data_IF_799412496435
#
_entry.id   IF_799412496435
#
_cell.length_a   1.000
_cell.length_b   1.000
_cell.length_c   1.000
_cell.angle_alpha   90.00
_cell.angle_beta   90.00
_cell.angle_gamma   90.00
#
_symmetry.space_group_name_H-M   'P 1'
#
loop_
_entity.id
_entity.type
_entity.pdbx_description
1 polymer ?
#
# COMPACT_ATOMS: atom_id res chain seq x y z
N UNK A 1 -7.37 70.29 -15.22
CA UNK A 1 -6.69 69.17 -16.35
C UNK A 1 -6.70 67.81 -15.56
N UNK A 2 -8.14 67.30 -14.61
CA UNK A 2 -7.58 66.12 -14.16
C UNK A 2 -7.34 64.70 -15.34
N UNK A 3 -6.26 64.11 -15.51
CA UNK A 3 -6.17 62.71 -16.39
C UNK A 3 -6.76 61.79 -15.30
N UNK A 4 -7.87 61.42 -15.31
CA UNK A 4 -7.99 60.15 -14.77
C UNK A 4 -7.73 58.86 -15.49
N UNK A 5 -6.64 58.18 -15.21
CA UNK A 5 -6.55 56.81 -15.85
C UNK A 5 -7.62 56.30 -15.64
N UNK A 6 -8.25 54.72 -16.59
CA UNK A 6 -9.68 54.23 -16.75
C UNK A 6 -9.03 52.89 -15.58
N UNK A 7 -9.47 52.27 -14.76
CA UNK A 7 -9.47 51.52 -13.85
C UNK A 7 -9.17 50.03 -15.16
N UNK A 8 -8.80 49.06 -14.63
CA UNK A 8 -8.64 48.09 -15.74
C UNK A 8 -10.16 47.15 -15.39
N UNK A 9 -10.99 46.85 -16.48
CA UNK A 9 -12.19 46.24 -16.69
C UNK A 9 -11.72 45.02 -15.92
N UNK A 10 -12.42 44.53 -15.04
CA UNK A 10 -12.69 42.91 -14.31
C UNK A 10 -13.66 42.16 -15.44
N UNK A 11 -13.04 41.94 -16.40
CA UNK A 11 -13.74 41.27 -17.40
C UNK A 11 -13.87 39.36 -16.97
N UNK A 12 -15.64 39.22 -16.36
CA UNK A 12 -16.48 37.89 -15.80
C UNK A 12 -15.89 37.04 -16.98
N UNK A 13 -14.53 36.14 -17.09
CA UNK A 13 -14.25 34.98 -18.15
C UNK A 13 -15.72 34.47 -17.91
N UNK A 14 -16.52 33.87 -19.09
CA UNK A 14 -17.79 33.38 -19.31
C UNK A 14 -17.87 32.06 -19.10
N UNK A 15 -18.66 31.71 -17.81
CA UNK A 15 -18.66 30.09 -16.95
C UNK A 15 -18.61 29.32 -17.49
N UNK A 16 -17.13 28.16 -17.53
CA UNK A 16 -17.18 26.54 -17.76
C UNK A 16 -18.25 26.12 -16.95
N UNK A 17 -19.85 25.47 -16.81
CA UNK A 17 -20.07 24.84 -15.76
C UNK A 17 -19.45 24.80 -14.56
N UNK A 18 -19.65 25.71 -13.68
CA UNK A 18 -18.79 26.08 -12.26
C UNK A 18 -18.84 24.64 -11.31
N UNK A 19 -18.15 23.67 -11.37
CA UNK A 19 -18.16 22.67 -10.26
C UNK A 19 -17.97 23.33 -8.91
N UNK A 20 -18.46 23.40 -7.83
CA UNK A 20 -18.44 23.94 -6.54
C UNK A 20 -17.00 24.26 -6.03
N UNK A 21 -16.45 24.77 -5.30
CA UNK A 21 -15.58 25.06 -4.85
C UNK A 21 -15.55 23.94 -3.82
N UNK A 22 -14.91 22.85 -3.28
CA UNK A 22 -14.56 21.54 -2.40
C UNK A 22 -13.81 22.43 -1.24
N UNK A 23 -14.09 22.47 -0.08
CA UNK A 23 -13.06 22.51 0.70
C UNK A 23 -12.07 21.62 1.53
N UNK A 24 -10.85 21.70 1.60
CA UNK A 24 -9.85 19.80 1.95
C UNK A 24 -9.89 19.05 0.68
N UNK A 25 -10.26 19.56 -0.27
CA UNK A 25 -10.18 18.75 -1.50
C UNK A 25 -9.58 17.33 -1.49
N UNK A 26 -7.87 17.73 -1.50
CA UNK A 26 -6.77 16.79 -1.26
C UNK A 26 -7.02 15.66 -0.44
N UNK A 27 -8.19 15.69 0.94
CA UNK A 27 -8.63 15.04 1.71
C UNK A 27 -9.57 13.76 1.15
N UNK A 28 -10.46 14.44 0.53
CA UNK A 28 -11.45 13.29 -0.65
C UNK A 28 -10.63 12.90 -1.19
N UNK A 29 -9.58 13.45 -2.31
CA UNK A 29 -8.98 12.76 -3.49
C UNK A 29 -8.22 11.34 -3.10
N UNK A 30 -7.59 11.67 -1.51
CA UNK A 30 -7.41 10.74 -0.60
C UNK A 30 -8.01 9.57 -0.02
N UNK A 31 -9.08 10.21 0.47
CA UNK A 31 -10.31 9.12 0.55
C UNK A 31 -10.92 8.20 -0.62
N UNK A 32 -10.45 8.82 -1.61
CA UNK A 32 -11.08 8.50 -3.22
C UNK A 32 -10.15 6.98 -3.67
N UNK A 33 -8.60 7.79 -3.21
CA UNK A 33 -7.50 6.03 -3.69
C UNK A 33 -7.59 5.65 -2.71
N UNK A 34 -8.03 5.52 -1.49
CA UNK A 34 -8.38 4.73 -0.26
C UNK A 34 -10.01 3.67 -1.01
N UNK A 35 -10.82 4.33 -1.06
CA UNK A 35 -12.05 3.67 -1.51
C UNK A 35 -11.38 2.63 -2.81
N UNK A 36 -10.70 3.07 -3.50
CA UNK A 36 -10.05 2.40 -4.85
C UNK A 36 -9.27 1.15 -4.48
N UNK A 37 -8.44 1.39 -3.07
CA UNK A 37 -7.71 -0.11 -2.45
C UNK A 37 -8.05 -0.99 -1.82
N UNK A 38 -9.37 -0.20 -0.99
CA UNK A 38 -10.43 -1.10 -0.30
C UNK A 38 -11.52 -2.31 -1.79
N UNK A 39 -11.61 -1.60 -2.51
CA UNK A 39 -12.22 -2.69 -3.75
C UNK A 39 -11.07 -3.10 -4.47
N UNK A 40 -10.18 -2.75 -4.58
CA UNK A 40 -9.00 -3.71 -4.87
C UNK A 40 -8.56 -4.96 -4.02
N UNK A 41 -8.47 -4.64 -2.64
CA UNK A 41 -8.28 -6.05 -1.90
C UNK A 41 -9.69 -6.88 -1.59
N UNK A 42 -10.47 -5.64 -1.42
CA UNK A 42 -12.27 -6.89 -1.62
C UNK A 42 -12.18 -7.93 -2.26
N UNK A 43 -11.44 -7.48 -3.90
CA UNK A 43 -11.27 -8.67 -5.37
C UNK A 43 -10.22 -9.49 -5.09
N UNK A 44 -9.25 -9.27 -4.45
CA UNK A 44 -8.29 -9.92 -4.04
C UNK A 44 -8.52 -10.98 -3.21
N UNK A 45 -8.75 -10.46 -1.83
CA UNK A 45 -9.31 -11.71 -1.19
C UNK A 45 -10.62 -12.31 -1.06
N UNK A 46 -11.54 -12.95 -2.44
CA UNK A 46 -12.25 -13.35 -2.36
C UNK A 46 -12.09 -14.54 -3.08
N UNK A 47 -10.81 -14.72 -3.24
CA UNK A 47 -10.26 -16.21 -3.51
C UNK A 47 -10.14 -16.93 -1.85
N UNK A 48 -9.31 -15.92 -1.10
CA UNK A 48 -9.09 -16.97 0.54
C UNK A 48 -10.39 -17.19 0.60
N UNK A 49 -11.61 -16.56 0.96
CA UNK A 49 -12.42 -16.32 1.67
C UNK A 49 -13.02 -18.13 0.91
N UNK A 50 -13.11 -18.03 -0.72
CA UNK A 50 -13.44 -18.45 -1.33
C UNK A 50 -12.89 -20.14 -1.38
N UNK A 51 -11.75 -20.43 -0.94
CA UNK A 51 -11.05 -21.03 -1.07
C UNK A 51 -11.63 -22.43 -0.83
N UNK A 52 -12.01 -22.82 0.61
CA UNK A 52 -12.61 -24.36 1.25
C UNK A 52 -13.70 -24.99 -0.53
N UNK A 53 -14.54 -24.01 -0.33
CA UNK A 53 -15.73 -24.18 -1.88
C UNK A 53 -14.67 -24.76 -3.16
N UNK A 54 -13.89 -23.71 -3.41
CA UNK A 54 -12.99 -24.16 -4.80
C UNK A 54 -12.54 -25.04 -4.64
N UNK A 55 -11.88 -25.61 -3.73
CA UNK A 55 -11.64 -26.82 -3.88
C UNK A 55 -12.22 -28.12 -3.68
N UNK A 56 -13.08 -28.10 -2.89
CA UNK A 56 -14.32 -29.25 -2.71
C UNK A 56 -14.96 -29.21 -4.05
N UNK A 57 -15.31 -28.24 -4.69
CA UNK A 57 -15.70 -27.89 -6.02
C UNK A 57 -15.04 -28.58 -7.44
N UNK A 58 -14.18 -28.52 -7.33
CA UNK A 58 -13.06 -28.35 -8.36
C UNK A 58 -11.58 -29.59 -7.81
N UNK A 59 -12.21 -30.30 -6.67
CA UNK A 59 -11.05 -31.10 -6.40
C UNK A 59 -9.28 -30.65 -6.42
N UNK A 60 -9.34 -29.42 -6.08
CA UNK A 60 -7.96 -28.88 -5.71
C UNK A 60 -7.61 -29.05 -4.76
N UNK A 61 -6.01 -29.62 -4.87
CA UNK A 61 -4.87 -30.25 -3.77
C UNK A 61 -4.74 -29.06 -3.38
N UNK A 62 -3.64 -28.91 -1.85
CA UNK A 62 -3.29 -28.38 -1.66
C UNK A 62 -1.74 -27.49 -2.21
N UNK A 63 -0.94 -28.38 -2.99
CA UNK A 63 -0.33 -27.92 -4.17
C UNK A 63 -0.57 -27.02 -5.03
N UNK A 64 -1.66 -28.02 -5.68
CA UNK A 64 -2.43 -26.69 -7.14
C UNK A 64 -3.01 -25.59 -6.45
N UNK A 65 -3.31 -25.17 -4.97
CA UNK A 65 -4.13 -23.97 -4.57
C UNK A 65 -2.62 -23.16 -4.40
N UNK A 66 -1.71 -23.70 -3.93
CA UNK A 66 -0.12 -23.00 -3.87
C UNK A 66 0.05 -22.30 -5.16
N UNK A 67 -0.21 -23.02 -6.11
CA UNK A 67 0.45 -22.39 -7.35
C UNK A 67 -0.83 -21.37 -8.25
N UNK A 68 -2.32 -21.48 -7.78
CA UNK A 68 -3.13 -20.29 -7.73
C UNK A 68 -2.67 -19.20 -6.83
N UNK A 69 -1.69 -18.99 -5.97
CA UNK A 69 -2.02 -18.48 -5.18
C UNK A 69 -0.35 -17.43 -5.49
N UNK A 70 0.59 -18.56 -5.92
CA UNK A 70 1.93 -17.94 -6.56
C UNK A 70 1.81 -17.17 -7.94
N UNK A 71 0.52 -17.77 -8.72
CA UNK A 71 0.55 -17.11 -9.80
C UNK A 71 0.32 -15.63 -9.99
N UNK A 72 -0.60 -15.47 -8.85
CA UNK A 72 -0.90 -13.93 -8.33
C UNK A 72 0.86 -13.08 -7.87
N UNK A 73 1.17 -13.79 -6.53
CA UNK A 73 2.40 -13.45 -5.83
C UNK A 73 4.06 -12.80 -7.39
N UNK A 74 3.72 -13.77 -8.20
CA UNK A 74 5.18 -13.59 -9.15
C UNK A 74 4.82 -12.57 -10.27
N UNK A 75 3.29 -12.41 -10.91
CA UNK A 75 3.01 -11.98 -11.53
C UNK A 75 3.07 -10.06 -11.33
N UNK A 76 2.49 -10.03 -9.88
CA UNK A 76 1.94 -8.83 -8.97
C UNK A 76 3.26 -7.87 -8.64
N UNK A 77 4.35 -9.05 -7.90
CA UNK A 77 5.72 -8.62 -8.25
C UNK A 77 6.92 -7.99 -9.16
N UNK A 78 6.53 -8.66 -10.00
CA UNK A 78 7.07 -8.26 -11.76
C UNK A 78 6.85 -7.56 -12.34
N UNK A 79 5.17 -6.83 -11.96
CA UNK A 79 4.61 -5.97 -12.64
C UNK A 79 4.47 -4.64 -11.94
N UNK A 80 5.29 -4.57 -10.75
CA UNK A 80 5.31 -3.06 -9.94
C UNK A 80 5.62 -2.02 -10.87
N UNK A 81 7.14 -2.33 -10.96
CA UNK A 81 8.04 -1.45 -11.56
C UNK A 81 7.61 -1.19 -13.18
N UNK A 82 6.84 -2.20 -13.90
CA UNK A 82 6.35 -1.61 -15.12
C UNK A 82 4.90 -0.67 -14.91
N UNK A 83 3.86 -1.43 -14.30
CA UNK A 83 2.88 -0.21 -13.57
C UNK A 83 3.41 0.99 -13.30
N UNK A 84 4.18 1.57 -12.48
CA UNK A 84 4.84 2.64 -12.25
C UNK A 84 5.64 3.33 -13.04
N UNK A 85 6.38 3.05 -14.13
CA UNK A 85 6.79 3.45 -15.22
C UNK A 85 5.27 3.60 -15.83
N UNK A 86 4.74 2.99 -16.22
CA UNK A 86 3.18 3.47 -17.18
C UNK A 86 2.21 4.40 -16.36
N UNK A 87 2.47 4.56 -15.16
CA UNK A 87 1.93 5.72 -14.32
C UNK A 87 2.58 7.10 -14.40
N UNK A 88 3.46 7.01 -15.05
CA UNK A 88 4.61 7.82 -14.67
C UNK A 88 4.73 8.54 -16.25
N UNK A 89 4.35 7.70 -17.05
CA UNK A 89 4.52 8.00 -18.47
C UNK A 89 2.86 8.29 -19.42
N UNK A 90 2.00 7.82 -18.73
CA UNK A 90 0.70 8.05 -19.43
C UNK A 90 0.24 9.14 -18.24
N UNK A 91 0.57 9.57 -17.87
CA UNK A 91 -0.69 10.18 -16.26
C UNK A 91 -1.28 9.44 -15.28
N UNK A 92 -1.33 9.65 -14.08
CA UNK A 92 -1.78 9.00 -13.05
C UNK A 92 -3.63 8.83 -13.28
N UNK A 93 -4.58 10.28 -13.93
CA UNK A 93 -5.46 10.02 -13.82
C UNK A 93 -5.85 8.68 -15.17
N UNK A 94 -4.92 8.61 -16.52
CA UNK A 94 -5.71 7.37 -17.37
C UNK A 94 -5.02 6.01 -17.43
N UNK A 95 -3.54 6.03 -16.23
CA UNK A 95 -3.49 4.34 -15.98
C UNK A 95 -3.83 4.10 -14.93
N UNK A 96 -4.48 4.45 -13.85
CA UNK A 96 -5.13 4.00 -12.99
C UNK A 96 -6.46 3.16 -13.29
N UNK A 97 -7.74 4.06 -13.93
CA UNK A 97 -8.82 3.90 -14.26
C UNK A 97 -8.34 2.60 -15.28
N UNK A 98 -7.30 2.66 -16.42
CA UNK A 98 -7.08 1.33 -17.34
C UNK A 98 -7.15 0.39 -16.16
N UNK A 99 -5.42 0.45 -15.49
CA UNK A 99 -6.00 -0.80 -14.72
C UNK A 99 -6.81 -1.19 -13.73
N UNK A 100 -7.62 -0.25 -13.15
CA UNK A 100 -8.92 -0.41 -12.75
C UNK A 100 -10.04 -1.31 -13.30
N UNK A 101 -10.17 -0.81 -14.32
CA UNK A 101 -11.04 -1.32 -15.39
C UNK A 101 -10.66 -2.88 -15.79
N UNK A 102 -9.30 -3.00 -15.74
CA UNK A 102 -8.83 -4.17 -16.46
C UNK A 102 -8.80 -5.00 -15.34
N UNK A 103 -8.16 -4.90 -14.01
CA UNK A 103 -8.60 -5.90 -12.75
C UNK A 103 -10.09 -6.21 -12.48
N UNK A 104 -10.89 -4.99 -12.21
CA UNK A 104 -12.14 -5.56 -12.37
C UNK A 104 -12.87 -6.65 -13.31
N UNK A 105 -12.74 -6.46 -14.57
CA UNK A 105 -12.97 -7.64 -15.52
C UNK A 105 -12.49 -8.59 -15.03
N UNK A 106 -11.03 -8.94 -14.73
CA UNK A 106 -10.50 -10.07 -14.54
C UNK A 106 -10.66 -10.93 -13.03
N UNK A 107 -10.96 -9.83 -12.47
CA UNK A 107 -12.05 -10.23 -10.99
C UNK A 107 -12.92 -10.84 -11.11
N UNK A 108 -13.86 -10.07 -12.45
CA UNK A 108 -15.11 -10.95 -12.55
C UNK A 108 -15.43 -12.41 -13.04
N UNK A 109 -14.12 -12.56 -14.39
CA UNK A 109 -13.91 -13.54 -14.69
C UNK A 109 -13.23 -14.77 -14.04
N UNK A 110 -13.15 -14.53 -12.92
CA UNK A 110 -12.84 -15.69 -12.00
C UNK A 110 -14.10 -16.60 -11.63
N UNK A 111 -15.23 -16.16 -11.81
CA UNK A 111 -16.58 -16.42 -12.14
C UNK A 111 -16.79 -17.49 -12.95
N UNK A 112 -16.30 -17.18 -14.01
CA UNK A 112 -16.07 -18.28 -15.41
C UNK A 112 -15.06 -19.45 -15.16
N UNK A 113 -14.41 -19.60 -14.08
CA UNK A 113 -13.31 -20.79 -14.19
C UNK A 113 -13.96 -21.69 -14.05
N UNK A 114 -13.41 -23.03 -14.79
CA UNK A 114 -14.12 -24.51 -15.13
C UNK A 114 -13.06 -25.35 -14.32
N UNK A 115 -11.89 -24.62 -13.22
CA UNK A 115 -10.75 -25.35 -12.43
C UNK A 115 -9.48 -24.60 -12.47
N UNK A 116 -8.52 -25.15 -11.69
CA UNK A 116 -7.65 -24.73 -11.04
C UNK A 116 -6.53 -23.68 -12.01
N UNK A 117 -6.50 -24.46 -13.36
CA UNK A 117 -5.72 -24.02 -14.21
C UNK A 117 -6.62 -22.30 -14.66
N UNK A 118 -7.47 -22.68 -14.77
CA UNK A 118 -8.25 -21.40 -15.51
C UNK A 118 -8.32 -20.16 -13.78
N UNK A 119 -8.27 -20.72 -12.32
CA UNK A 119 -8.02 -19.84 -11.56
C UNK A 119 -6.54 -19.52 -11.18
N UNK A 120 -5.73 -20.21 -11.91
CA UNK A 120 -3.85 -20.18 -11.70
C UNK A 120 -3.79 -18.82 -12.81
N UNK A 121 -4.22 -18.67 -13.98
CA UNK A 121 -4.40 -18.07 -15.15
C UNK A 121 -4.72 -16.59 -14.77
N UNK A 122 -6.29 -16.97 -14.34
CA UNK A 122 -6.76 -15.30 -14.04
C UNK A 122 -6.34 -14.81 -12.77
N UNK A 123 -5.75 -15.22 -12.03
CA UNK A 123 -5.19 -14.97 -11.17
C UNK A 123 -3.42 -14.34 -11.15
N UNK A 124 -2.54 -14.96 -11.90
CA UNK A 124 -2.14 -14.26 -12.66
C UNK A 124 -2.01 -13.31 -13.72
N UNK A 125 -3.06 -12.53 -13.94
CA UNK A 125 -3.67 -11.62 -14.51
C UNK A 125 -4.04 -10.86 -13.79
N UNK A 126 -4.90 -11.11 -12.91
CA UNK A 126 -5.10 -10.64 -11.77
C UNK A 126 -3.76 -9.16 -10.69
N UNK A 127 -3.18 -10.44 -10.55
CA UNK A 127 -1.69 -10.02 -10.24
C UNK A 127 -1.06 -8.86 -11.05
N UNK A 128 -0.93 -9.01 -12.42
CA UNK A 128 -0.71 -8.10 -13.23
C UNK A 128 -1.33 -7.22 -13.52
N UNK A 129 -2.73 -6.98 -13.37
CA UNK A 129 -3.53 -5.63 -13.19
C UNK A 129 -3.65 -4.83 -11.92
N UNK A 130 -3.14 -5.64 -10.83
CA UNK A 130 -3.28 -5.18 -9.39
C UNK A 130 -2.09 -4.31 -9.01
N UNK A 131 -1.08 -4.63 -9.69
CA UNK A 131 0.20 -4.26 -9.00
C UNK A 131 0.27 -2.90 -9.68
N UNK A 132 -0.43 -1.87 -10.05
CA UNK A 132 -0.41 -0.92 -10.30
C UNK A 132 -0.84 0.25 -9.31
N UNK A 133 -1.69 -0.58 -7.97
CA UNK A 133 -2.38 0.03 -7.04
C UNK A 133 -2.06 0.91 -6.22
N UNK A 134 -0.64 0.36 -5.69
CA UNK A 134 0.52 0.61 -4.64
C UNK A 134 1.20 2.25 -5.55
N UNK A 135 1.85 2.41 -6.55
CA UNK A 135 2.49 3.13 -7.38
C UNK A 135 1.52 4.13 -7.63
N UNK A 136 0.49 3.67 -7.89
CA UNK A 136 -0.35 4.85 -8.39
C UNK A 136 -1.13 5.97 -7.39
N UNK A 137 -1.38 5.38 -6.20
CA UNK A 137 -1.40 5.32 -4.70
C UNK A 137 -0.86 6.69 -4.34
N UNK A 138 0.69 6.31 -4.21
CA UNK A 138 1.61 6.96 -3.71
C UNK A 138 1.95 8.24 -4.71
N UNK A 139 1.64 8.21 -6.46
CA UNK A 139 1.96 9.23 -6.84
C UNK A 139 0.29 10.27 -7.12
N UNK A 140 -0.26 9.87 -6.52
CA UNK A 140 -1.66 10.46 -6.22
C UNK A 140 -1.49 11.40 -4.81
N UNK A 141 -0.69 10.79 -3.58
CA UNK A 141 -0.20 11.93 -2.68
C UNK A 141 0.64 12.51 -2.91
N UNK A 142 1.84 12.33 -4.13
CA UNK A 142 3.04 12.88 -4.09
C UNK A 142 2.08 14.34 -5.18
N UNK A 143 0.99 14.36 -6.14
CA UNK A 143 0.25 15.03 -6.38
C UNK A 143 -0.67 15.91 -5.96
N UNK A 144 -0.88 15.81 -4.74
CA UNK A 144 -2.10 16.41 -3.86
C UNK A 144 -1.39 16.51 -2.78
N UNK A 145 -0.53 16.33 -2.09
CA UNK A 145 -0.12 17.15 -0.74
C UNK A 145 0.83 17.28 -0.34
N UNK A 146 0.84 18.70 0.00
CA UNK A 146 2.61 18.87 0.56
C UNK A 146 3.59 18.42 1.59
N UNK A 147 4.90 18.26 1.20
CA UNK A 147 5.46 17.18 2.25
C UNK A 147 5.37 17.09 3.22
N UNK A 148 4.81 18.18 4.43
CA UNK A 148 4.83 18.03 5.43
C UNK A 148 3.45 17.11 6.01
N UNK A 149 2.33 17.12 5.01
CA UNK A 149 0.87 15.84 5.15
C UNK A 149 1.15 14.53 4.34
N UNK A 150 2.30 14.70 3.72
CA UNK A 150 2.48 13.23 2.79
C UNK A 150 2.51 12.05 3.66
N UNK A 151 3.01 11.66 5.33
CA UNK A 151 2.85 10.91 5.48
C UNK A 151 1.75 10.29 6.31
N UNK A 152 0.80 11.20 6.52
CA UNK A 152 -0.25 11.64 7.33
C UNK A 152 -1.44 10.89 5.66
N UNK A 153 -1.69 11.36 4.81
CA UNK A 153 -2.34 11.13 3.61
C UNK A 153 -1.86 9.48 3.03
N UNK A 154 -0.60 9.07 3.27
CA UNK A 154 -0.38 7.68 2.88
C UNK A 154 -0.72 6.57 4.13
N UNK A 155 -0.73 7.02 5.47
CA UNK A 155 -1.68 6.21 6.55
C UNK A 155 -2.75 6.23 6.24
N UNK A 156 -4.07 7.16 5.60
CA UNK A 156 -5.07 6.86 5.46
C UNK A 156 -5.47 5.68 4.23
N UNK A 157 -4.24 6.24 3.12
CA UNK A 157 -4.41 5.31 1.83
C UNK A 157 -3.81 4.07 2.10
N UNK A 158 -2.88 4.02 3.07
CA UNK A 158 -2.78 2.27 3.43
C UNK A 158 -3.83 1.58 3.93
N UNK A 159 -4.66 2.79 5.04
CA UNK A 159 -5.90 1.45 6.19
C UNK A 159 -6.64 1.01 4.89
N UNK A 160 -6.95 1.44 3.59
CA UNK A 160 -7.54 0.96 2.76
C UNK A 160 -7.41 -0.59 2.43
N UNK A 161 -6.12 -0.65 2.57
CA UNK A 161 -5.52 -2.52 2.33
C UNK A 161 -6.17 -3.39 3.12
N UNK A 162 -6.14 -3.22 4.73
CA UNK A 162 -6.87 -3.65 5.87
C UNK A 162 -8.48 -4.02 6.03
N UNK A 163 -9.08 -2.73 5.61
CA UNK A 163 -10.14 -2.20 5.51
C UNK A 163 -11.01 -3.31 4.18
N UNK A 164 -9.91 -3.20 3.11
CA UNK A 164 -10.62 -4.20 2.19
C UNK A 164 -10.34 -5.33 2.43
N UNK A 165 -9.46 -5.96 3.50
CA UNK A 165 -9.29 -7.37 3.97
C UNK A 165 -10.11 -7.86 4.71
N UNK A 166 -10.42 -6.86 5.68
CA UNK A 166 -11.87 -7.15 6.63
C UNK A 166 -13.41 -7.37 6.08
N UNK A 167 -13.50 -6.14 5.18
CA UNK A 167 -14.74 -6.33 4.75
C UNK A 167 -15.12 -7.33 3.31
N UNK A 168 -14.20 -8.30 2.79
CA UNK A 168 -13.99 -9.50 2.01
C UNK A 168 -14.93 -10.71 2.58
N UNK A 169 -14.41 -10.98 4.23
CA UNK A 169 -15.32 -12.16 4.19
C UNK A 169 -16.52 -11.92 4.45
N UNK A 170 -17.10 -11.30 5.21
CA UNK A 170 -18.96 -11.14 5.38
C UNK A 170 -19.17 -10.62 4.06
N UNK A 171 -18.80 -9.98 3.14
CA UNK A 171 -19.58 -9.33 1.66
C UNK A 171 -19.51 -10.73 1.17
N UNK A 172 -18.44 -11.47 0.53
CA UNK A 172 -18.39 -12.77 -0.24
C UNK A 172 -19.30 -13.64 0.62
N UNK A 173 -18.93 -13.74 1.57
CA UNK A 173 -19.97 -15.35 2.27
C UNK A 173 -21.28 -14.50 2.05
N UNK A 174 -22.11 -13.59 1.85
CA UNK A 174 -23.51 -13.47 1.93
C UNK A 174 -23.90 -13.34 0.74
N UNK A 175 -22.68 -12.66 -0.40
CA UNK A 175 -23.28 -13.02 -1.94
C UNK A 175 -23.12 -14.71 -2.14
N UNK A 176 -22.10 -15.40 -1.76
CA UNK A 176 -22.25 -16.85 -2.17
C UNK A 176 -23.37 -18.03 -1.65
N UNK A 177 -23.65 -16.90 -0.18
CA UNK A 177 -24.99 -17.93 0.19
C UNK A 177 -26.07 -17.19 -0.26
N UNK A 178 -26.57 -15.73 -1.09
CA UNK A 178 -27.35 -15.59 -1.62
C UNK A 178 -27.33 -15.99 -3.19
N UNK A 179 -26.33 -15.96 -3.86
CA UNK A 179 -26.14 -15.97 -5.38
C UNK A 179 -25.48 -16.95 -5.62
N UNK A 180 -24.45 -17.94 -4.91
CA UNK A 180 -23.55 -18.45 -5.10
C UNK A 180 -22.07 -17.77 -5.62
N UNK A 181 -21.07 -19.07 -5.23
CA UNK A 181 -19.59 -18.33 -4.85
C UNK A 181 -19.09 -17.65 -6.63
N UNK A 182 -20.33 -18.16 -7.87
CA UNK A 182 -19.25 -17.36 -9.27
C UNK A 182 -19.78 -16.09 -9.41
N UNK A 183 -21.29 -15.75 -8.38
CA UNK A 183 -21.69 -13.96 -8.33
C UNK A 183 -20.83 -13.63 -7.17
N UNK A 184 -20.32 -13.66 -6.32
CA UNK A 184 -19.38 -13.40 -5.28
C UNK A 184 -17.74 -12.66 -6.27
N UNK A 185 -17.83 -13.55 -6.92
CA UNK A 185 -16.14 -12.65 -7.79
C UNK A 185 -16.86 -11.74 -8.97
N UNK A 186 -17.80 -12.00 -9.53
CA UNK A 186 -18.49 -11.08 -10.33
C UNK A 186 -19.19 -9.59 -9.79
N UNK A 187 -19.81 -9.38 -8.63
CA UNK A 187 -19.79 -8.86 -7.94
C UNK A 187 -18.35 -7.74 -7.50
N UNK A 188 -17.86 -8.33 -7.11
CA UNK A 188 -16.47 -8.06 -6.23
C UNK A 188 -16.02 -7.44 -7.05
N UNK A 189 -15.37 -8.14 -8.39
CA UNK A 189 -14.74 -7.41 -9.49
C UNK A 189 -15.18 -6.14 -10.11
N UNK A 190 -16.66 -6.27 -10.13
CA UNK A 190 -17.79 -5.40 -11.34
C UNK A 190 -17.61 -4.05 -10.08
N UNK A 191 -17.22 -3.93 -8.78
CA UNK A 191 -17.18 -2.75 -8.20
C UNK A 191 -16.00 -1.89 -8.12
N UNK A 192 -15.18 -2.72 -8.80
CA UNK A 192 -13.68 -1.82 -9.65
C UNK A 192 -14.44 -1.01 -10.75
N UNK A 193 -15.06 -1.05 -11.89
CA UNK A 193 -15.45 -0.67 -12.55
C UNK A 193 -16.47 0.56 -12.21
N UNK A 194 -17.23 0.47 -11.39
CA UNK A 194 -17.82 2.03 -10.27
C UNK A 194 -16.94 2.79 -10.23
N UNK A 195 -15.78 1.97 -9.42
CA UNK A 195 -14.95 2.73 -8.81
C UNK A 195 -13.57 3.66 -10.17
N UNK A 196 -13.63 3.00 -11.07
CA UNK A 196 -12.94 3.81 -12.35
C UNK A 196 -13.76 4.51 -12.79
N UNK A 197 -15.04 4.55 -13.07
CA UNK A 197 -16.21 5.45 -13.23
C UNK A 197 -15.93 6.31 -12.73
N UNK A 198 -15.90 6.28 -11.33
CA UNK A 198 -16.12 7.47 -10.27
C UNK A 198 -14.34 8.59 -9.73
N UNK A 199 -13.54 7.83 -10.22
CA UNK A 199 -12.10 8.27 -10.32
C UNK A 199 -11.97 8.77 -11.80
N UNK A 200 -12.21 8.01 -12.80
CA UNK A 200 -12.28 9.10 -14.28
C UNK A 200 -12.87 10.23 -14.25
N UNK A 201 -14.08 10.67 -13.54
CA UNK A 201 -14.87 11.62 -13.37
C UNK A 201 -14.04 12.70 -12.50
N UNK A 202 -13.92 12.35 -11.13
CA UNK A 202 -13.07 13.07 -9.66
C UNK A 202 -12.05 13.37 -9.92
N UNK A 203 -11.14 12.40 -10.47
CA UNK A 203 -9.72 12.98 -10.46
C UNK A 203 -9.26 14.12 -11.75
N UNK A 204 -8.79 14.61 -11.25
CA UNK A 204 -8.10 15.47 -12.17
C UNK A 204 -6.45 16.05 -10.85
N UNK A 205 -5.70 16.32 -11.79
CA UNK A 205 -4.32 17.32 -11.53
C UNK A 205 -4.75 18.20 -10.52
N UNK A 206 -3.48 18.87 -9.90
CA UNK A 206 -3.88 20.02 -8.42
C UNK A 206 -4.23 21.82 -9.82
N UNK A 207 -2.97 21.44 -10.82
CA UNK A 207 -3.24 22.53 -11.67
C UNK A 207 -4.52 22.54 -12.19
N UNK A 208 -5.02 21.85 -12.55
CA UNK A 208 -6.46 21.90 -13.60
C UNK A 208 -7.35 21.86 -13.17
N UNK A 209 -7.57 20.86 -11.53
CA UNK A 209 -8.97 20.86 -11.11
C UNK A 209 -10.05 21.78 -10.73
N UNK A 210 -11.14 22.10 -11.54
CA UNK A 210 -12.01 23.03 -11.38
C UNK A 210 -12.23 23.09 -9.77
N UNK A 211 -12.54 22.30 -9.04
CA UNK A 211 -13.46 22.35 -7.79
C UNK A 211 -12.46 22.81 -6.42
N UNK A 212 -10.97 22.91 -7.35
CA UNK A 212 -9.78 23.23 -6.20
C UNK A 212 -9.59 25.04 -6.15
N UNK A 213 -9.96 25.57 -5.11
CA UNK A 213 -9.95 26.90 -4.79
C UNK A 213 -8.53 27.47 -4.53
N UNK A 214 -8.51 28.54 -5.00
CA UNK A 214 -6.89 29.14 -4.68
C UNK A 214 -5.62 29.15 -3.44
N UNK A 215 -6.93 29.24 -2.29
CA UNK A 215 -5.82 29.28 -1.24
C UNK A 215 -5.48 27.43 -1.16
N UNK A 216 -6.28 26.69 -1.62
CA UNK A 216 -5.75 24.97 -1.38
C UNK A 216 -4.97 24.89 -2.25
N UNK A 217 -4.97 25.76 -3.29
CA UNK A 217 -3.76 25.49 -4.69
C UNK A 217 -2.59 25.38 -4.46
N UNK A 218 -2.45 26.94 -3.85
CA UNK A 218 -1.15 27.32 -3.44
C UNK A 218 -0.57 26.55 -2.50
N UNK A 219 -1.57 26.15 -1.26
CA UNK A 219 -0.76 25.30 -0.30
C UNK A 219 -0.72 23.46 -0.88
N UNK A 220 -1.27 22.82 -1.73
CA UNK A 220 -0.97 21.82 -2.43
C UNK A 220 0.25 21.97 -3.30
N UNK A 221 0.88 23.27 -3.84
CA UNK A 221 1.49 23.55 -4.75
C UNK A 221 3.04 24.25 -3.77
N UNK A 222 2.84 24.27 -2.58
CA UNK A 222 3.90 25.44 -1.91
C UNK A 222 5.46 23.80 -1.95
N UNK A 223 6.63 24.43 -1.90
CA UNK A 223 7.34 23.96 -1.79
C UNK A 223 8.01 22.55 -2.94
N UNK A 224 6.86 22.71 -3.58
CA UNK A 224 7.04 22.33 -5.11
C UNK A 224 8.43 22.38 -6.44
N UNK A 225 9.12 21.52 -6.10
CA UNK A 225 10.20 21.95 -7.10
C UNK A 225 9.77 22.25 -8.75
N UNK A 226 9.46 23.14 -9.21
CA UNK A 226 8.99 22.63 -10.96
C UNK A 226 9.51 21.98 -11.60
N UNK A 227 9.28 20.80 -11.57
CA UNK A 227 10.00 19.35 -12.51
C UNK A 227 10.66 20.12 -13.77
N UNK A 228 11.10 20.76 -13.71
CA UNK A 228 12.27 21.31 -14.94
C UNK A 228 12.82 20.07 -15.90
N UNK A 229 13.18 18.89 -15.32
CA UNK A 229 14.23 18.14 -15.11
C UNK A 229 13.41 16.95 -16.31
N UNK A 230 13.82 16.85 -17.40
CA UNK A 230 13.53 15.84 -18.03
C UNK A 230 13.59 14.27 -17.42
N UNK A 231 12.54 13.84 -17.51
CA UNK A 231 12.32 11.92 -16.86
C UNK A 231 13.56 11.49 -16.27
N UNK A 232 14.42 11.03 -15.88
CA UNK A 232 15.44 10.60 -15.76
C UNK A 232 14.72 8.84 -16.31
N UNK A 233 15.78 8.08 -17.11
CA UNK A 233 15.42 6.90 -17.14
C UNK A 233 15.81 5.80 -15.60
N UNK A 234 14.73 4.48 -15.65
CA UNK A 234 14.86 3.69 -14.60
C UNK A 234 16.18 3.31 -14.23
N UNK A 235 17.07 3.32 -15.09
CA UNK A 235 18.40 2.83 -15.01
C UNK A 235 19.35 4.44 -13.97
N UNK A 236 19.04 5.35 -14.02
CA UNK A 236 19.31 6.64 -13.03
C UNK A 236 18.81 5.94 -11.60
N UNK A 237 17.89 5.26 -11.60
CA UNK A 237 16.97 5.29 -10.08
C UNK A 237 17.62 4.16 -9.94
N UNK A 238 17.95 3.47 -10.23
CA UNK A 238 18.36 1.99 -9.57
C UNK A 238 19.88 2.00 -9.31
N UNK A 239 20.37 3.42 -9.90
CA UNK A 239 22.41 3.32 -9.57
C UNK A 239 22.35 4.89 -8.51
N UNK A 240 21.49 4.73 -8.13
CA UNK A 240 21.24 5.93 -7.23
C UNK A 240 20.98 5.22 -5.66
N UNK A 241 22.23 5.76 -4.76
CA UNK A 241 21.79 5.43 -3.38
C UNK A 241 20.80 5.46 -2.59
N UNK A 242 19.67 6.81 -2.96
CA UNK A 242 18.55 6.61 -2.33
C UNK A 242 17.85 5.68 -2.36
N UNK A 243 17.89 5.33 -4.00
CA UNK A 243 17.07 3.66 -4.36
C UNK A 243 17.21 2.64 -3.23
N UNK A 244 18.77 2.18 -3.31
CA UNK A 244 19.14 1.50 -2.41
C UNK A 244 18.39 1.33 -0.74
N UNK A 245 19.11 2.08 -0.58
CA UNK A 245 18.16 3.12 0.73
C UNK A 245 17.05 2.48 0.93
N UNK A 246 16.04 2.72 0.35
CA UNK A 246 14.75 2.31 0.62
C UNK A 246 14.08 1.35 0.40
N UNK A 247 14.86 0.43 -1.21
CA UNK A 247 14.92 -1.09 -1.96
C UNK A 247 15.05 -1.95 -0.86
N UNK A 248 16.65 -1.77 0.30
CA UNK A 248 16.71 -2.76 1.36
C UNK A 248 15.89 -2.51 2.32
N UNK A 249 15.81 -1.46 2.41
CA UNK A 249 15.08 -1.04 3.78
C UNK A 249 13.68 -1.92 3.52
N UNK A 250 12.91 -2.23 2.44
CA UNK A 250 11.16 -2.31 2.36
C UNK A 250 11.75 -3.95 2.02
N UNK A 251 12.90 -4.41 1.23
CA UNK A 251 13.17 -6.05 1.26
C UNK A 251 13.12 -6.26 2.68
N UNK A 252 13.54 -5.92 3.71
CA UNK A 252 13.88 -6.18 4.71
C UNK A 252 12.46 -6.39 5.56
N UNK A 253 11.68 -5.41 5.30
CA UNK A 253 10.74 -4.73 6.48
C UNK A 253 9.55 -6.29 6.15
N UNK A 254 9.21 -6.15 4.63
CA UNK A 254 8.20 -7.31 4.21
C UNK A 254 7.79 -8.81 4.67
N UNK A 255 9.17 -9.60 5.15
CA UNK A 255 9.52 -10.32 5.96
C UNK A 255 8.07 -10.06 7.03
N UNK A 256 7.62 -9.41 7.59
CA UNK A 256 7.15 -9.32 8.82
C UNK A 256 4.93 -9.19 8.27
N UNK A 257 4.87 -8.76 7.37
CA UNK A 257 3.84 -8.72 6.66
C UNK A 257 3.34 -9.87 6.23
N UNK A 258 4.22 -10.89 5.53
CA UNK A 258 4.18 -12.06 5.25
C UNK A 258 3.96 -13.22 5.98
N UNK A 259 4.32 -12.79 7.31
CA UNK A 259 4.70 -13.83 8.61
C UNK A 259 2.98 -13.27 9.17
N UNK A 260 2.63 -12.18 9.52
CA UNK A 260 1.13 -11.79 9.67
C UNK A 260 0.02 -12.17 8.88
N UNK A 261 0.10 -12.46 7.19
CA UNK A 261 -0.44 -13.11 6.51
C UNK A 261 -0.74 -14.58 6.59
N UNK A 262 0.31 -15.27 6.87
CA UNK A 262 0.18 -17.31 6.07
C UNK A 262 0.80 -17.77 7.67
N UNK A 263 1.41 -17.11 8.59
CA UNK A 263 1.57 -17.84 9.74
C UNK A 263 1.69 -17.73 11.18
N UNK A 264 1.02 -16.41 11.40
CA UNK A 264 0.39 -16.12 12.42
C UNK A 264 -0.58 -17.19 12.79
N UNK A 265 -1.81 -17.47 12.36
CA UNK A 265 -2.79 -18.03 12.19
C UNK A 265 -1.98 -19.74 12.17
N UNK A 266 -1.06 -20.21 11.95
CA UNK A 266 -0.59 -21.38 12.21
C UNK A 266 -0.07 -21.48 13.11
N UNK A 267 0.65 -20.67 13.53
CA UNK A 267 1.36 -20.75 14.95
C UNK A 267 0.64 -20.45 15.78
N UNK A 268 -0.33 -19.88 16.19
CA UNK A 268 -1.66 -19.94 17.05
C UNK A 268 -2.58 -20.93 17.46
N UNK A 269 -2.27 -22.01 16.23
CA UNK A 269 -2.99 -23.35 15.43
C UNK A 269 -2.37 -24.01 16.41
N UNK A 270 -0.63 -24.14 15.79
CA UNK A 270 -0.05 -25.42 16.52
C UNK A 270 0.59 -25.52 17.43
N UNK A 271 1.44 -23.73 17.39
CA UNK A 271 2.21 -23.78 19.22
C UNK A 271 1.66 -23.26 20.37
N UNK A 272 0.01 -22.69 19.96
CA UNK A 272 -0.65 -22.01 21.20
C UNK A 272 -1.56 -22.96 21.25
N UNK A 273 -2.18 -23.92 20.66
CA UNK A 273 -3.26 -24.85 20.47
C UNK A 273 -4.63 -24.24 21.00
N UNK A 274 -4.71 -22.85 20.16
CA UNK A 274 -5.53 -22.61 20.06
C UNK A 274 -7.02 -22.82 19.34
N UNK A 275 -8.06 -23.42 19.59
CA UNK A 275 -9.20 -23.96 18.29
C UNK A 275 -9.69 -23.25 17.02
N UNK A 276 -10.38 -23.49 16.97
CA UNK A 276 -10.31 -22.65 15.38
C UNK A 276 -11.92 -21.11 15.80
N UNK A 277 -12.46 -21.31 16.79
CA UNK A 277 -13.36 -20.62 16.83
C UNK A 277 -12.45 -19.12 18.00
N UNK A 278 -11.42 -18.98 18.71
CA UNK A 278 -10.50 -18.58 18.95
C UNK A 278 -9.39 -17.60 18.32
N UNK A 279 -8.67 -18.74 17.13
CA UNK A 279 -8.23 -17.98 16.15
C UNK A 279 -9.30 -16.76 15.04
N UNK A 280 -10.17 -17.28 14.51
CA UNK A 280 -11.00 -16.75 14.15
C UNK A 280 -11.95 -15.41 14.45
N UNK A 281 -11.71 -15.63 15.95
CA UNK A 281 -12.24 -14.03 16.92
C UNK A 281 -10.86 -13.00 17.38
N UNK A 282 -10.05 -13.65 16.95
CA UNK A 282 -8.40 -12.60 17.39
C UNK A 282 -7.73 -12.60 16.81
N UNK A 283 -7.49 -13.83 15.32
CA UNK A 283 -6.15 -13.27 14.47
C UNK A 283 -6.64 -12.28 13.77
N UNK A 284 -7.84 -11.34 13.58
CA UNK A 284 -7.66 -10.16 12.95
C UNK A 284 -7.18 -8.91 13.45
N UNK A 285 -7.04 -8.69 15.34
CA UNK A 285 -6.65 -7.74 15.24
C UNK A 285 -5.31 -7.12 15.46
N UNK A 286 -3.98 -8.09 15.02
CA UNK A 286 -2.83 -7.54 14.11
C UNK A 286 -3.28 -6.50 13.24
N UNK A 287 -4.22 -7.07 12.06
CA UNK A 287 -4.44 -6.38 11.04
C UNK A 287 -5.06 -4.76 11.17
N UNK A 288 -5.89 -4.77 12.13
CA UNK A 288 -6.33 -3.83 13.16
C UNK A 288 -5.42 -2.67 13.68
N UNK A 289 -4.44 -3.42 14.50
CA UNK A 289 -3.21 -2.59 14.84
C UNK A 289 -2.50 -2.00 13.76
N UNK A 290 -2.17 -3.13 12.76
CA UNK A 290 -1.69 -2.20 11.61
C UNK A 290 -2.00 -1.06 11.06
N UNK A 291 -3.55 -1.23 10.99
CA UNK A 291 -4.24 0.32 10.26
C UNK A 291 -3.89 1.29 11.29
N UNK A 292 -4.28 1.23 12.91
CA UNK A 292 -3.45 2.35 13.63
C UNK A 292 -2.07 2.50 13.33
N UNK A 293 -1.40 1.67 13.11
CA UNK A 293 -0.01 2.13 12.68
C UNK A 293 0.28 3.03 11.50
N UNK A 294 -0.63 2.37 10.67
CA UNK A 294 -0.14 2.83 9.75
C UNK A 294 -0.73 4.93 9.62
N UNK A 295 -1.84 4.56 9.68
CA UNK A 295 -2.48 6.71 10.33
C UNK A 295 -1.82 6.82 11.37
N UNK A 296 -1.33 6.30 12.71
CA UNK A 296 -0.70 6.88 13.59
C UNK A 296 1.06 7.34 13.53
N UNK A 297 1.38 6.10 12.55
CA UNK A 297 2.64 6.27 11.97
C UNK A 297 2.81 7.51 10.95
N UNK A 298 2.04 7.94 10.19
CA UNK A 298 1.76 9.22 9.43
C UNK A 298 2.43 10.62 10.55
N UNK A 299 1.58 10.78 11.74
CA UNK A 299 1.25 12.35 12.33
C UNK A 299 2.78 12.11 13.12
N UNK A 300 3.50 10.67 13.38
CA UNK A 300 4.82 10.27 13.79
C UNK A 300 5.69 11.33 13.42
N UNK A 301 5.62 12.19 11.89
CA UNK A 301 6.74 12.54 11.20
C UNK A 301 6.60 14.05 11.53
N UNK A 302 5.06 14.30 11.64
CA UNK A 302 4.97 16.29 12.17
C UNK A 302 5.34 16.27 13.67
N UNK A 303 5.23 15.22 13.86
CA UNK A 303 5.28 15.05 15.38
C UNK A 303 6.90 15.36 15.84
N UNK A 304 8.13 14.33 15.06
CA UNK A 304 8.77 14.91 15.26
C UNK A 304 9.94 15.63 14.31
N UNK A 305 9.35 16.31 13.67
CA UNK A 305 9.89 17.52 12.77
C UNK A 305 9.87 18.92 14.24
N UNK A 306 8.00 19.30 14.85
CA UNK A 306 7.91 19.96 15.96
C UNK A 306 8.85 19.32 17.13
N UNK A 307 9.24 18.66 17.55
CA UNK A 307 9.87 18.24 18.98
C UNK A 307 11.33 18.24 18.80
N UNK A 308 11.94 17.48 18.15
CA UNK A 308 13.57 17.44 17.55
C UNK A 308 13.42 18.27 16.58
N UNK A 309 13.17 19.12 16.00
CA UNK A 309 13.53 19.87 14.96
C UNK A 309 14.05 19.10 13.60
N UNK A 310 14.02 18.06 13.57
CA UNK A 310 14.77 17.09 12.49
C UNK A 310 14.10 17.93 11.10
N UNK A 311 14.55 17.88 9.82
CA UNK A 311 13.83 18.44 8.68
C UNK A 311 12.91 16.88 8.37
N UNK A 312 12.46 17.07 6.88
CA UNK A 312 11.01 16.30 6.28
C UNK A 312 11.97 14.86 6.27
N UNK A 313 13.18 14.60 5.40
CA UNK A 313 13.91 13.01 5.50
C UNK A 313 14.14 12.96 6.76
N UNK A 314 14.53 13.58 7.26
CA UNK A 314 14.93 12.92 9.11
C UNK A 314 13.65 12.61 9.64
N UNK A 315 12.56 13.29 9.90
CA UNK A 315 11.52 12.73 10.81
C UNK A 315 11.37 11.59 10.19
N UNK A 316 11.11 11.33 8.75
CA UNK A 316 10.60 9.58 8.29
C UNK A 316 11.36 9.11 8.94
N UNK A 317 13.18 8.68 8.82
CA UNK A 317 13.94 8.00 8.87
C UNK A 317 13.71 7.61 10.38
N UNK A 318 13.38 9.02 11.46
CA UNK A 318 13.49 8.72 12.97
C UNK A 318 12.18 8.01 12.92
N UNK A 319 10.95 7.99 12.57
CA UNK A 319 9.52 7.52 12.54
C UNK A 319 9.82 5.60 12.16
N UNK A 320 10.92 5.41 11.25
CA UNK A 320 11.21 4.57 10.70
C UNK A 320 12.05 3.65 11.58
N UNK A 321 12.86 4.07 12.35
CA UNK A 321 13.80 3.60 13.75
C UNK A 321 12.84 3.53 15.05
N UNK A 322 11.78 4.03 15.35
CA UNK A 322 10.97 4.11 16.63
C UNK A 322 10.18 2.80 16.38
N UNK A 323 9.81 3.12 14.91
CA UNK A 323 8.86 1.67 14.56
C UNK A 323 9.69 0.32 14.35
N UNK A 324 11.17 0.06 14.11
CA UNK A 324 11.38 -0.68 13.90
C UNK A 324 12.21 -1.40 15.25
N UNK A 325 12.11 -0.69 16.38
CA UNK A 325 12.51 -0.74 17.70
C UNK A 325 11.03 -1.67 18.21
N UNK A 326 9.71 -1.02 18.01
CA UNK A 326 8.61 -1.97 18.13
C UNK A 326 8.89 -3.44 17.55
N UNK A 327 9.30 -3.35 16.11
CA UNK A 327 8.95 -4.64 15.70
C UNK A 327 10.25 -5.98 16.53
N UNK A 328 10.85 -5.65 17.14
CA UNK A 328 11.23 -6.63 18.31
C UNK A 328 10.43 -7.18 18.95
N UNK A 329 8.96 -6.89 19.18
CA UNK A 329 8.12 -7.31 20.55
C UNK A 329 7.80 -8.76 19.73
N UNK A 330 7.25 -9.35 18.35
CA UNK A 330 6.55 -10.37 17.96
C UNK A 330 8.13 -10.96 17.70
N UNK A 331 9.50 -10.89 18.08
CA UNK A 331 10.48 -11.38 18.09
C UNK A 331 10.59 -12.32 19.24
N UNK A 332 9.89 -11.60 20.45
CA UNK A 332 9.59 -11.93 22.04
C UNK A 332 8.18 -13.04 21.60
N UNK A 333 7.72 -13.48 20.92
CA UNK A 333 6.19 -14.12 20.74
C UNK A 333 6.81 -15.69 21.44
N UNK A 334 7.78 -16.14 21.31
CA UNK A 334 8.21 -17.29 22.29
C UNK A 334 8.07 -17.57 23.67
N UNK A 335 8.34 -16.24 24.35
CA UNK A 335 8.02 -16.09 25.30
C UNK A 335 7.41 -15.75 26.47
N UNK A 336 6.24 -15.52 25.36
CA UNK A 336 4.32 -15.52 25.59
C UNK A 336 4.32 -16.54 26.66
N UNK A 337 3.52 -15.99 27.95
CA UNK A 337 2.54 -17.16 28.64
C UNK A 337 1.66 -17.81 27.97
N UNK A 338 0.85 -16.64 27.14
CA UNK A 338 -0.61 -17.18 26.87
C UNK A 338 -0.78 -16.58 25.66
N UNK A 339 -1.62 -17.42 24.84
CA UNK A 339 -2.39 -17.13 23.55
C UNK A 339 -2.39 -15.38 23.23
N UNK A 340 -3.04 -14.73 24.40
CA UNK A 340 -3.57 -13.24 24.41
C UNK A 340 -2.07 -12.37 24.51
N UNK A 341 -1.46 -13.28 25.17
CA UNK A 341 -0.13 -11.83 25.53
C UNK A 341 0.89 -12.50 23.95
N UNK A 342 0.60 -13.31 23.04
CA UNK A 342 1.06 -13.71 22.18
C UNK A 342 0.39 -12.64 20.68
N UNK A 343 -0.76 -12.99 20.89
CA UNK A 343 -1.32 -11.83 20.19
C UNK A 343 -1.29 -10.64 20.01
N UNK A 344 -0.90 -9.70 21.13
CA UNK A 344 -0.61 -8.40 21.54
C UNK A 344 0.83 -8.25 21.21
N UNK A 345 1.87 -9.10 21.26
CA UNK A 345 2.98 -9.53 20.66
C UNK A 345 2.54 -9.21 18.92
N UNK A 346 1.96 -9.37 18.25
CA UNK A 346 1.91 -9.26 16.79
C UNK A 346 1.24 -8.17 16.71
N UNK A 347 -0.24 -8.11 17.41
CA UNK A 347 -1.01 -6.46 17.03
C UNK A 347 0.74 -5.12 17.42
N UNK A 348 1.29 -5.30 18.15
CA UNK A 348 2.43 -4.21 18.07
C UNK A 348 3.25 -4.60 16.93
N UNK A 349 3.73 -5.58 16.42
CA UNK A 349 4.44 -6.03 15.23
C UNK A 349 3.51 -5.68 14.56
N UNK A 350 2.10 -5.41 13.62
CA UNK A 350 1.14 -5.58 12.97
C UNK A 350 1.57 -3.96 12.60
N UNK A 351 1.21 -2.77 13.88
CA UNK A 351 1.23 -1.38 13.85
C UNK A 351 2.39 -1.12 13.49
N UNK A 352 3.87 -1.74 14.11
CA UNK A 352 5.22 -1.12 13.48
C UNK A 352 5.30 -1.13 12.32
N UNK A 353 5.16 -2.41 11.32
CA UNK A 353 5.20 -2.95 10.17
C UNK A 353 4.41 -1.54 8.93
N UNK A 354 3.15 -1.73 9.07
CA UNK A 354 2.31 -0.47 8.76
C UNK A 354 3.48 0.73 9.47
N UNK A 355 3.36 1.18 9.81
CA UNK A 355 4.45 2.36 10.38
C UNK A 355 5.24 2.83 9.09
N UNK A 356 6.35 1.41 9.15
CA UNK A 356 7.41 1.48 8.62
C UNK A 356 6.95 1.47 7.51
N UNK A 357 6.27 0.78 6.47
CA UNK A 357 5.74 0.67 5.47
C UNK A 357 5.42 1.66 4.85
N UNK A 358 4.10 2.69 5.44
CA UNK A 358 3.81 3.50 5.34
C UNK A 358 5.03 5.04 5.07
N UNK A 359 5.91 4.97 5.79
CA UNK A 359 6.76 6.15 6.14
C UNK A 359 7.84 5.80 4.87
N UNK A 360 8.27 4.16 4.32
CA UNK A 360 9.38 4.18 3.34
C UNK A 360 8.44 4.06 2.12
N UNK A 361 7.25 4.73 2.34
CA UNK A 361 6.26 5.30 0.98
C UNK A 361 6.49 6.60 0.53
N UNK A 362 6.54 6.87 1.83
CA UNK A 362 6.67 8.59 1.96
C UNK A 362 7.77 8.67 1.71
N UNK A 363 9.40 8.45 2.17
CA UNK A 363 10.27 8.32 1.44
C UNK A 363 10.22 8.55 0.37
N UNK A 364 10.00 7.76 -0.42
CA UNK A 364 10.18 7.33 -2.17
C UNK A 364 9.43 8.80 -2.58
N UNK A 365 8.78 9.71 -2.25
CA UNK A 365 7.78 10.80 -2.76
C UNK A 365 8.99 12.31 -2.10
N UNK A 366 9.50 12.01 -0.98
CA UNK A 366 10.09 12.97 -0.34
C UNK A 366 11.73 13.60 -1.10
N UNK A 367 12.43 11.57 -1.72
CA UNK A 367 13.41 11.96 -2.34
C UNK A 367 13.62 11.43 -3.70
N UNK A 368 12.66 11.22 -4.50
CA UNK A 368 12.40 11.14 -5.91
C UNK A 368 11.53 12.42 -6.75
N UNK A 369 11.87 12.70 -7.97
CA UNK A 369 11.31 13.90 -8.61
C UNK A 369 9.90 13.59 -8.97
N UNK A 370 9.10 14.29 -8.89
CA UNK A 370 7.49 14.02 -8.85
C UNK A 370 6.98 13.09 -10.62
N UNK A 371 7.84 13.15 -11.26
CA UNK A 371 7.81 12.53 -12.78
C UNK A 371 8.51 11.48 -12.49
N UNK A 372 9.04 10.86 -11.55
CA UNK A 372 9.51 9.39 -11.34
C UNK A 372 9.32 8.53 -9.84
N UNK A 373 8.09 9.18 -8.58
CA UNK A 373 7.72 8.40 -7.93
C UNK A 373 7.09 7.25 -7.84
N UNK A 374 6.30 7.02 -8.85
CA UNK A 374 5.29 5.67 -9.32
C UNK A 374 7.00 4.87 -9.95
N UNK A 375 7.51 4.77 -10.59
CA UNK A 375 8.77 4.01 -11.23
C UNK A 375 9.33 3.82 -9.74
N UNK A 376 9.73 4.47 -8.91
CA UNK A 376 10.91 4.60 -7.74
C UNK A 376 9.47 3.19 -6.86
N UNK A 377 8.80 3.66 -6.76
CA UNK A 377 7.57 3.03 -5.62
C UNK A 377 7.28 1.85 -6.35
N UNK A 378 7.37 1.49 -7.49
CA UNK A 378 7.37 0.17 -8.48
C UNK A 378 8.27 -0.67 -8.40
N UNK A 379 9.23 -0.30 -8.20
CA UNK A 379 10.82 -0.60 -8.17
C UNK A 379 11.25 -1.34 -6.71
N UNK A 380 10.82 -0.25 -5.90
CA UNK A 380 11.46 -0.41 -4.38
C UNK A 380 10.22 -2.14 -3.69
N UNK A 381 8.79 -1.81 -4.82
CA UNK A 381 7.76 -2.42 -4.06
C UNK A 381 8.11 -3.79 -4.60
N UNK A 382 8.70 -3.88 -5.40
CA UNK A 382 9.48 -5.35 -6.21
C UNK A 382 9.57 -5.79 -5.37
N UNK A 383 10.74 -5.43 -5.00
CA UNK A 383 12.21 -5.70 -3.76
C UNK A 383 11.51 -5.81 -2.43
N UNK A 384 10.35 -4.86 -1.90
CA UNK A 384 9.94 -5.99 -1.02
C UNK A 384 9.33 -6.71 -0.85
N UNK A 385 8.40 -7.49 -2.15
CA UNK A 385 7.95 -8.13 -2.21
C UNK A 385 8.58 -9.34 -2.36
N UNK A 386 9.91 -9.20 -3.01
CA UNK A 386 10.58 -10.24 -3.43
C UNK A 386 11.41 -10.57 -1.79
N UNK A 387 11.67 -9.86 -1.33
CA UNK A 387 12.01 -10.25 0.49
C UNK A 387 11.24 -10.82 1.12
N UNK A 388 10.22 -10.44 1.46
CA UNK A 388 8.72 -11.41 1.43
C UNK A 388 8.58 -12.77 0.87
N UNK A 389 8.56 -12.94 -0.09
CA UNK A 389 8.79 -14.16 -0.74
C UNK A 389 9.20 -15.18 -0.15
N UNK A 390 11.06 -14.70 0.29
CA UNK A 390 11.86 -15.55 0.34
C UNK A 390 11.90 -15.91 1.53
N UNK A 391 11.63 -14.63 2.40
CA UNK A 391 11.35 -15.61 3.83
C UNK A 391 10.44 -15.83 4.03
N UNK A 392 9.24 -16.17 3.57
CA UNK A 392 8.15 -17.53 3.51
C UNK A 392 8.41 -18.31 2.64
N UNK A 393 9.57 -18.58 1.84
CA UNK A 393 10.13 -19.78 1.78
C UNK A 393 10.54 -20.36 2.76
N UNK A 394 11.24 -19.39 3.57
CA UNK A 394 12.76 -19.67 4.84
C UNK A 394 11.66 -20.24 6.11
N UNK A 395 10.84 -19.88 6.15
CA UNK A 395 9.67 -20.30 7.19
C UNK A 395 9.26 -21.85 6.91
N UNK A 396 8.63 -21.80 5.50
CA UNK A 396 8.23 -22.76 5.21
C UNK A 396 8.94 -24.17 5.40
N UNK A 397 10.28 -23.99 5.04
CA UNK A 397 11.50 -24.83 5.08
C UNK A 397 12.13 -25.08 6.38
N UNK A 398 12.22 -24.27 7.34
CA UNK A 398 12.87 -24.26 8.24
C UNK A 398 11.98 -24.33 9.72
N UNK A 399 11.00 -23.83 10.02
CA UNK A 399 9.62 -23.90 10.65
C UNK A 399 9.68 -25.18 11.81
N UNK A 400 9.68 -26.16 10.82
CA UNK A 400 9.21 -27.81 11.53
C UNK A 400 10.74 -28.57 12.27
N UNK A 401 11.84 -27.87 11.65
CA UNK A 401 13.56 -28.07 12.35
C UNK A 401 13.45 -27.17 13.61
N UNK A 402 13.47 -25.67 13.42
CA UNK A 402 13.83 -24.74 14.32
C UNK A 402 13.09 -24.11 15.49
N UNK A 403 11.72 -24.17 14.55
CA UNK A 403 10.48 -23.64 15.62
C UNK A 403 9.99 -22.65 15.05
N UNK A 404 9.07 -21.34 15.06
CA UNK A 404 8.79 -20.44 14.57
C UNK A 404 9.41 -19.38 15.20
N UNK A 405 9.66 -19.59 17.00
CA UNK A 405 10.56 -18.32 17.75
C UNK A 405 11.49 -17.72 17.12
N UNK A 406 12.45 -18.20 16.69
CA UNK A 406 13.61 -18.10 15.83
C UNK A 406 13.45 -17.38 14.56
N UNK A 407 12.82 -17.93 14.36
CA UNK A 407 12.64 -17.23 12.82
C UNK A 407 11.59 -15.95 12.71
N UNK A 408 10.67 -15.64 13.93
CA UNK A 408 10.06 -14.36 14.20
C UNK A 408 10.99 -13.34 15.13
N UNK A 409 11.91 -13.97 15.89
CA UNK A 409 13.29 -13.08 16.22
C UNK A 409 13.55 -12.47 15.42
N UNK A 410 13.80 -12.73 13.89
CA UNK A 410 14.17 -12.59 13.04
C UNK A 410 13.76 -10.79 12.00
N UNK A 411 12.55 -10.84 12.50
CA UNK A 411 11.69 -9.74 12.14
C UNK A 411 12.46 -8.11 12.57
N UNK A 412 12.26 -8.19 14.46
CA UNK A 412 12.86 -7.08 14.51
C UNK A 412 14.23 -7.17 14.39
N UNK A 413 15.39 -7.61 13.86
CA UNK A 413 16.78 -7.98 13.58
C UNK A 413 16.70 -7.13 12.28
N UNK A 414 16.13 -7.25 11.11
CA UNK A 414 15.97 -6.86 9.78
C UNK A 414 15.84 -5.49 9.42
N UNK A 415 14.39 -5.01 10.25
CA UNK A 415 14.03 -3.79 10.46
C UNK A 415 14.92 -3.02 10.53
N UNK A 416 15.83 -3.23 12.14
CA UNK A 416 16.74 -2.93 12.39
C UNK A 416 18.16 -2.58 11.74
N UNK A 417 18.29 -3.64 10.77
CA UNK A 417 19.36 -3.29 9.77
C UNK A 417 18.77 -2.49 8.60
N UNK A 418 17.75 -2.87 8.38
CA UNK A 418 16.94 -2.17 7.21
C UNK A 418 17.32 -0.59 7.61
N UNK A 419 17.19 -0.50 9.01
CA UNK A 419 16.59 1.03 9.16
C UNK A 419 18.48 1.67 9.16
N UNK A 420 19.34 0.95 9.70
CA UNK A 420 20.76 1.34 9.74
C UNK A 420 21.14 1.77 8.22
N UNK A 421 20.90 0.84 7.30
CA UNK A 421 21.19 1.14 5.94
C UNK A 421 20.57 2.37 5.42
N UNK A 422 19.12 2.46 5.84
CA UNK A 422 18.24 3.59 5.51
C UNK A 422 19.07 4.74 5.77
N UNK A 423 19.05 4.83 7.23
CA UNK A 423 19.86 6.08 7.44
C UNK A 423 21.53 6.67 6.94
N UNK A 424 22.29 4.97 6.62
CA UNK A 424 23.44 5.02 5.90
C UNK A 424 23.34 6.00 4.30
N UNK A 425 22.38 5.35 3.69
CA UNK A 425 22.29 5.70 2.33
C UNK A 425 21.63 6.94 2.16
N UNK A 426 21.28 7.34 3.30
CA UNK A 426 20.19 8.51 2.87
C UNK A 426 20.99 9.56 3.80
N UNK A 427 21.58 9.42 4.59
CA UNK A 427 23.15 10.85 4.99
C UNK A 427 22.69 12.07 4.58
N UNK A 428 23.10 12.13 3.03
CA UNK A 428 23.44 13.35 2.70
C UNK A 428 21.93 14.33 2.90
N UNK A 429 20.97 13.50 2.75
CA UNK A 429 19.35 13.97 2.86
C UNK A 429 19.45 14.03 4.11
N UNK A 430 19.80 13.66 4.94
CA UNK A 430 19.68 14.32 5.84
C UNK A 430 20.77 15.83 6.57
N UNK A 431 21.32 16.57 6.26
CA UNK A 431 22.18 17.26 6.64
C UNK A 431 21.61 18.21 5.75
N UNK A 432 20.76 18.40 4.38
CA UNK A 432 20.16 19.68 3.75
C UNK A 432 19.39 20.10 4.93
N UNK A 433 19.17 20.67 5.62
CA UNK A 433 17.89 21.41 6.85
C UNK A 433 18.70 22.69 6.72
N UNK A 434 19.44 23.71 6.11
CA UNK A 434 19.76 24.75 5.96
C UNK A 434 19.71 25.67 5.09
N UNK A 435 18.60 25.60 4.45
CA UNK A 435 17.97 26.40 3.04
C UNK A 435 16.36 26.16 3.41
#
# INVERSE_FOLDING_TARGET
>A
MSNLSPEPSTAKRPGRLGWPIIPGLRWWIVGLVCLGTIVNYLARNSLAVLGPQLKTNFGIHAQQYSYIVAAFQVAYTAMQPVCGWIVDRLGLRLSFALFAVAWSIIGALHGAAGGWRSLAVARGFLGLTQACAIPAGVKAVAEWFPGKERSVAIGYFNAGTSLGALLAPPLVVWLTLAYGWRMAFVVTGLLGIVWAALWWTCYRTPATHPALGAAEREHVLEGRVKATAARAPAREIVTGRRFWGIALARFLAEPAWQTFNFWVPLYLATERHMDLKGIALFAWLPFLAADLGGILGGYSSPLMMRVFGVNLVGSRVAGVAVAAVIMIAPGCVGLAATPAAAIALFCLGGFAHQMISGLLNTLTIDVFAETEVATANGLTGMASWTGGLLFSLLVGALAERVGYGPLFGCLGVFDLIGTVILFTLLRPYLRNSAQ
#
